data_IF_048554877245
#
_entry.id   IF_048554877245
#
_cell.length_a   1.000
_cell.length_b   1.000
_cell.length_c   1.000
_cell.angle_alpha   90.00
_cell.angle_beta   90.00
_cell.angle_gamma   90.00
#
_symmetry.space_group_name_H-M   'P 1'
#
loop_
_entity.id
_entity.type
_entity.pdbx_description
1 polymer ?
#
# COMPACT_ATOMS: atom_id res chain seq x y z
N UNK A 1 24.68 52.57 -48.19
CA UNK A 1 24.90 51.17 -48.28
C UNK A 1 24.51 50.55 -46.68
N UNK A 2 22.99 49.82 -46.73
CA UNK A 2 22.65 49.93 -45.04
C UNK A 2 23.40 47.95 -45.33
N UNK A 3 23.53 47.40 -43.72
CA UNK A 3 23.98 46.47 -44.14
C UNK A 3 23.03 45.54 -43.19
N UNK A 4 21.96 44.91 -43.70
CA UNK A 4 21.06 44.18 -42.52
C UNK A 4 21.40 43.14 -42.15
N UNK A 5 22.20 42.76 -40.85
CA UNK A 5 22.51 41.74 -39.24
C UNK A 5 20.85 40.60 -39.52
N UNK A 6 21.12 39.44 -40.50
CA UNK A 6 19.89 38.28 -39.91
C UNK A 6 20.45 38.13 -38.52
N UNK A 7 19.87 38.31 -37.50
CA UNK A 7 20.06 37.06 -36.18
C UNK A 7 19.33 35.61 -36.76
N UNK A 8 20.30 34.78 -37.14
CA UNK A 8 19.45 33.38 -36.56
C UNK A 8 19.58 33.24 -35.21
N UNK A 9 18.13 32.92 -34.65
CA UNK A 9 18.00 32.25 -33.16
C UNK A 9 17.63 30.90 -33.87
N UNK A 10 18.80 29.75 -33.12
CA UNK A 10 18.62 28.37 -33.28
C UNK A 10 17.95 28.23 -31.59
N UNK A 11 16.72 27.58 -32.34
CA UNK A 11 15.62 26.81 -30.75
C UNK A 11 16.46 25.22 -30.76
N UNK A 12 16.64 25.49 -29.49
CA UNK A 12 17.30 24.26 -28.73
C UNK A 12 16.35 23.05 -28.82
N UNK A 13 15.78 22.24 -29.94
CA UNK A 13 15.17 20.78 -29.51
C UNK A 13 15.31 20.58 -27.89
N UNK A 14 14.89 20.65 -26.78
CA UNK A 14 15.40 19.91 -25.92
C UNK A 14 14.93 18.67 -26.31
N UNK A 15 15.33 17.41 -26.96
CA UNK A 15 14.60 16.05 -26.44
C UNK A 15 14.23 15.53 -25.22
N UNK A 16 13.30 14.91 -25.09
CA UNK A 16 13.08 14.50 -23.85
C UNK A 16 13.10 13.35 -24.11
N UNK A 17 14.15 12.49 -23.28
CA UNK A 17 13.96 11.10 -23.91
C UNK A 17 13.28 10.29 -22.93
N UNK A 18 13.06 9.32 -23.70
CA UNK A 18 11.58 8.46 -23.81
C UNK A 18 11.37 8.44 -21.97
N UNK A 19 10.44 9.02 -21.23
CA UNK A 19 9.94 8.69 -20.15
C UNK A 19 9.76 7.01 -19.85
N UNK A 20 10.27 6.68 -18.91
CA UNK A 20 10.41 5.27 -18.05
C UNK A 20 9.17 4.50 -18.02
N UNK A 21 8.12 4.30 -19.19
CA UNK A 21 6.61 3.90 -18.68
C UNK A 21 6.62 3.36 -17.29
N UNK A 22 5.72 4.09 -16.34
CA UNK A 22 5.59 3.47 -15.04
C UNK A 22 5.20 2.51 -15.14
N UNK A 23 5.10 1.09 -13.63
CA UNK A 23 4.56 -0.51 -13.92
C UNK A 23 3.44 -0.35 -12.68
N UNK A 24 2.32 -0.86 -12.80
CA UNK A 24 1.39 -1.35 -11.97
C UNK A 24 1.49 -2.68 -11.86
N UNK A 25 1.93 -3.64 -10.55
CA UNK A 25 1.86 -4.65 -10.47
C UNK A 25 0.98 -5.37 -9.46
N UNK A 26 -0.52 -6.26 -9.89
CA UNK A 26 -1.19 -6.46 -8.89
C UNK A 26 -1.22 -7.83 -8.85
N UNK A 27 -1.39 -8.18 -7.32
CA UNK A 27 -1.18 -9.53 -7.08
C UNK A 27 -2.65 -9.86 -6.95
N UNK A 28 -3.31 -11.36 -7.90
CA UNK A 28 -4.61 -11.67 -7.94
C UNK A 28 -4.39 -13.23 -7.31
N UNK A 29 -5.04 -12.81 -5.94
CA UNK A 29 -5.22 -13.94 -4.77
C UNK A 29 -5.63 -15.40 -5.23
N UNK A 30 -7.03 -15.49 -6.18
CA UNK A 30 -7.54 -16.72 -6.74
C UNK A 30 -6.49 -17.07 -8.10
N UNK A 31 -6.03 -15.89 -8.48
CA UNK A 31 -5.97 -16.41 -9.88
C UNK A 31 -4.01 -16.85 -9.59
N UNK A 32 -3.55 -16.72 -8.40
CA UNK A 32 -2.09 -17.22 -8.30
C UNK A 32 -1.37 -16.18 -9.28
N UNK A 33 -1.60 -15.20 -9.58
CA UNK A 33 -0.44 -14.49 -10.58
C UNK A 33 -0.60 -13.07 -10.51
N UNK A 34 0.77 -12.17 -10.62
CA UNK A 34 0.97 -10.93 -10.93
C UNK A 34 0.17 -10.74 -12.38
N UNK A 35 -0.68 -9.93 -12.77
CA UNK A 35 -0.94 -8.99 -13.43
C UNK A 35 0.11 -7.14 -13.83
N UNK A 36 0.45 -7.50 -14.58
CA UNK A 36 1.54 -6.04 -15.27
C UNK A 36 0.41 -5.28 -15.78
N UNK A 37 0.55 -3.65 -15.34
CA UNK A 37 -0.47 -2.79 -16.63
C UNK A 37 0.34 -1.59 -16.92
N UNK A 38 1.16 -1.03 -17.93
CA UNK A 38 1.76 -0.04 -18.03
C UNK A 38 0.60 1.52 -17.42
N UNK A 39 1.57 2.40 -16.81
CA UNK A 39 0.52 3.55 -16.20
C UNK A 39 0.73 4.58 -17.19
N UNK A 40 0.95 4.81 -18.11
CA UNK A 40 0.31 5.96 -19.34
C UNK A 40 -0.14 5.07 -20.20
N UNK A 41 -0.35 3.86 -20.85
CA UNK A 41 -1.62 3.40 -21.52
C UNK A 41 -2.77 2.86 -20.76
N UNK A 42 -2.38 2.51 -19.81
CA UNK A 42 -3.29 1.62 -19.18
C UNK A 42 -3.72 0.29 -19.81
N UNK A 43 -2.91 -0.09 -20.60
CA UNK A 43 -2.74 -1.57 -20.87
C UNK A 43 -2.00 -2.33 -20.45
N UNK A 44 -3.00 -3.76 -20.02
CA UNK A 44 -2.26 -5.00 -19.03
C UNK A 44 -1.43 -5.53 -20.27
N UNK A 45 0.43 -5.80 -19.77
CA UNK A 45 1.03 -5.90 -20.99
C UNK A 45 1.83 -7.30 -20.23
N UNK A 46 1.45 -7.61 -19.24
CA UNK A 46 2.11 -9.22 -18.91
C UNK A 46 1.48 -9.43 -17.44
N UNK A 47 0.68 -11.15 -17.73
CA UNK A 47 0.53 -11.92 -15.98
C UNK A 47 1.61 -12.70 -15.65
N UNK A 48 1.88 -13.40 -14.70
CA UNK A 48 3.03 -14.29 -14.73
C UNK A 48 2.94 -15.09 -12.92
N UNK A 49 2.89 -16.11 -12.75
CA UNK A 49 2.46 -17.44 -11.61
C UNK A 49 3.46 -16.27 -10.64
N UNK A 50 2.55 -16.18 -9.14
CA UNK A 50 3.22 -15.43 -8.34
C UNK A 50 3.22 -16.26 -6.91
N UNK A 51 3.44 -17.35 -6.78
CA UNK A 51 2.91 -18.22 -5.78
C UNK A 51 1.96 -18.56 -5.60
N UNK A 52 1.32 -19.33 -4.32
CA UNK A 52 -0.01 -19.85 -4.12
C UNK A 52 -0.94 -18.52 -2.80
N UNK A 53 -1.81 -17.97 -3.59
CA UNK A 53 -2.28 -17.41 -2.31
C UNK A 53 -2.14 -15.93 -2.54
N UNK A 54 -1.29 -15.16 -3.52
CA UNK A 54 -0.64 -13.94 -3.62
C UNK A 54 -1.54 -12.59 -2.95
N UNK A 55 -1.10 -11.99 -1.70
CA UNK A 55 -1.54 -11.17 -1.41
C UNK A 55 -0.43 -9.67 -0.79
N UNK A 56 -0.10 -9.45 0.21
CA UNK A 56 0.52 -8.35 0.17
C UNK A 56 1.85 -8.43 -1.19
N UNK A 57 2.16 -7.08 -1.68
CA UNK A 57 3.19 -6.85 -2.29
C UNK A 57 3.80 -5.01 -2.34
N UNK A 58 4.61 -5.47 -2.73
CA UNK A 58 5.67 -3.73 -2.25
C UNK A 58 7.06 -4.00 -3.55
N UNK A 59 7.47 -2.98 -3.67
CA UNK A 59 8.98 -2.82 -4.75
C UNK A 59 10.14 -2.91 -3.73
N UNK A 60 11.01 -2.75 -4.31
CA UNK A 60 12.34 -2.28 -3.64
C UNK A 60 12.30 -0.92 -3.55
N UNK A 61 13.26 0.13 -2.64
CA UNK A 61 12.95 1.54 -3.05
C UNK A 61 14.09 1.88 -4.33
N UNK A 62 14.32 1.26 -5.07
CA UNK A 62 15.26 1.03 -6.22
C UNK A 62 14.69 0.96 -7.75
N UNK A 63 13.01 0.28 -7.22
CA UNK A 63 12.57 -0.09 -8.34
C UNK A 63 12.40 -1.50 -9.03
N UNK A 64 13.82 -1.77 -8.24
CA UNK A 64 14.37 -3.43 -9.56
C UNK A 64 14.07 -4.15 -9.19
N UNK A 65 13.03 -4.74 -7.70
CA UNK A 65 12.25 -5.80 -7.81
C UNK A 65 11.12 -5.86 -6.74
N UNK A 66 10.49 -6.70 -6.89
CA UNK A 66 8.99 -7.14 -6.83
C UNK A 66 8.82 -8.51 -5.48
N UNK A 67 8.32 -7.49 -4.23
CA UNK A 67 8.30 -8.97 -3.36
C UNK A 67 6.97 -8.84 -3.18
N UNK A 68 6.29 -9.92 -3.07
CA UNK A 68 4.60 -10.83 -3.01
C UNK A 68 5.08 -11.93 -1.76
N UNK A 69 4.06 -11.43 -0.95
CA UNK A 69 3.27 -12.50 0.42
C UNK A 69 2.71 -13.75 -0.48
N UNK A 70 2.93 -14.93 -0.65
CA UNK A 70 3.01 -15.80 -1.00
C UNK A 70 2.15 -16.64 0.54
N UNK A 71 0.89 -16.61 0.59
CA UNK A 71 0.45 -16.80 1.69
C UNK A 71 0.34 -18.12 2.11
N UNK A 72 -0.16 -19.24 0.95
CA UNK A 72 -0.10 -20.56 0.75
C UNK A 72 1.42 -21.23 0.81
N UNK A 73 2.33 -20.37 0.39
CA UNK A 73 3.60 -21.36 0.29
C UNK A 73 4.83 -20.61 1.25
N UNK A 74 4.22 -19.74 2.16
CA UNK A 74 5.07 -19.69 3.65
C UNK A 74 6.12 -19.21 3.03
N UNK A 75 6.15 -18.38 2.31
CA UNK A 75 7.82 -17.17 2.23
C UNK A 75 7.33 -15.46 1.21
N UNK A 76 8.03 -15.07 1.11
CA UNK A 76 7.78 -14.39 0.41
C UNK A 76 9.01 -14.19 -1.23
N UNK A 77 8.18 -14.28 -2.07
CA UNK A 77 8.70 -14.25 -3.09
C UNK A 77 9.24 -13.04 -4.03
N UNK A 78 10.11 -13.35 -5.03
CA UNK A 78 10.82 -12.03 -5.51
C UNK A 78 11.04 -11.95 -6.57
N UNK A 79 10.88 -10.98 -7.45
CA UNK A 79 10.92 -10.91 -8.84
C UNK A 79 11.38 -10.11 -9.41
N UNK A 80 12.33 -9.97 -10.05
CA UNK A 80 12.87 -8.53 -11.47
C UNK A 80 11.97 -7.90 -11.85
N UNK A 81 12.07 -6.77 -11.86
CA UNK A 81 10.58 -5.76 -12.35
C UNK A 81 10.41 -5.63 -13.55
N UNK A 82 11.63 -6.06 -13.86
CA UNK A 82 11.83 -5.62 -15.68
C UNK A 82 11.86 -6.89 -16.51
N UNK A 83 12.26 -8.03 -16.11
CA UNK A 83 12.08 -9.54 -16.79
C UNK A 83 11.35 -10.69 -16.24
N UNK A 84 10.25 -10.41 -15.30
CA UNK A 84 9.57 -10.85 -14.61
C UNK A 84 10.27 -12.17 -14.16
N UNK A 85 11.76 -12.71 -14.28
CA UNK A 85 12.00 -13.65 -14.05
C UNK A 85 11.88 -13.78 -11.99
N UNK A 86 11.99 -15.44 -11.07
CA UNK A 86 11.54 -15.08 -9.70
C UNK A 86 13.29 -15.13 -9.48
N UNK A 87 13.41 -14.22 -8.89
CA UNK A 87 14.74 -14.35 -7.88
C UNK A 87 14.72 -15.47 -6.61
N UNK A 88 15.49 -15.26 -6.01
CA UNK A 88 15.40 -16.23 -4.65
C UNK A 88 14.71 -16.00 -3.10
N UNK A 89 13.95 -16.56 -3.17
CA UNK A 89 12.75 -16.03 -2.16
C UNK A 89 13.29 -15.36 -0.83
N UNK A 90 12.59 -15.04 0.34
CA UNK A 90 13.04 -14.68 1.31
C UNK A 90 11.67 -15.65 2.28
N UNK A 91 12.73 -15.99 3.26
CA UNK A 91 11.93 -16.76 4.50
C UNK A 91 10.87 -15.91 5.26
N UNK A 92 9.96 -16.49 5.55
CA UNK A 92 8.81 -15.70 6.60
C UNK A 92 8.13 -16.66 7.24
N UNK A 93 7.68 -16.33 8.22
CA UNK A 93 6.90 -17.36 9.29
C UNK A 93 5.27 -17.71 8.39
N UNK A 94 4.47 -18.84 8.50
CA UNK A 94 3.43 -19.20 7.98
C UNK A 94 2.46 -18.06 8.13
N UNK A 95 1.24 -18.53 6.39
CA UNK A 95 0.59 -17.25 6.41
C UNK A 95 0.95 -15.85 6.38
N UNK A 96 1.91 -15.72 5.02
CA UNK A 96 2.36 -14.13 4.97
C UNK A 96 1.14 -13.39 4.36
N UNK A 97 0.78 -12.06 5.10
CA UNK A 97 -0.07 -11.11 4.58
C UNK A 97 0.36 -10.20 4.48
N UNK A 98 0.29 -8.75 4.95
CA UNK A 98 1.30 -7.68 4.79
C UNK A 98 2.91 -7.19 4.90
N UNK A 99 3.56 -6.32 5.04
CA UNK A 99 4.62 -6.65 4.99
C UNK A 99 5.51 -5.07 4.84
N UNK A 100 6.17 -4.62 5.60
CA UNK A 100 6.64 -3.12 5.06
C UNK A 100 8.10 -3.08 4.43
N UNK A 101 8.80 -2.85 3.81
CA UNK A 101 9.80 -2.70 3.26
C UNK A 101 11.06 -1.08 3.81
N UNK A 102 12.34 -1.43 4.21
CA UNK A 102 12.94 0.04 5.14
C UNK A 102 13.13 0.41 3.63
N UNK A 103 13.26 1.97 4.00
CA UNK A 103 13.92 2.77 2.68
C UNK A 103 14.97 2.62 2.05
N UNK A 104 16.04 1.74 2.90
CA UNK A 104 17.63 1.35 2.53
C UNK A 104 16.88 0.32 1.65
N UNK A 105 15.80 -0.60 1.44
CA UNK A 105 15.68 -1.97 1.16
C UNK A 105 16.47 -3.14 1.54
N UNK A 106 16.73 -2.62 3.21
CA UNK A 106 17.89 -4.01 3.40
C UNK A 106 16.85 -4.91 4.46
N UNK A 107 16.34 -4.60 4.94
CA UNK A 107 14.71 -5.20 6.11
C UNK A 107 13.49 -5.16 5.21
N UNK A 108 12.56 -6.24 5.41
CA UNK A 108 11.31 -6.31 5.65
C UNK A 108 11.13 -6.96 6.48
N UNK A 109 9.71 -6.13 7.00
CA UNK A 109 8.71 -6.48 7.93
C UNK A 109 8.14 -7.33 7.95
N UNK A 110 7.24 -8.40 7.93
CA UNK A 110 6.07 -9.63 7.32
C UNK A 110 5.21 -9.76 8.75
N UNK A 111 4.49 -9.36 8.23
CA UNK A 111 3.27 -10.30 9.74
C UNK A 111 2.52 -11.16 9.25
N UNK A 112 2.69 -12.24 9.85
CA UNK A 112 2.15 -13.87 9.60
C UNK A 112 1.54 -14.33 10.83
N UNK A 113 0.32 -14.11 9.94
CA UNK A 113 -1.27 -14.67 10.87
C UNK A 113 -0.70 -15.62 11.41
N UNK A 114 -0.67 -16.74 11.11
CA UNK A 114 -0.91 -18.19 11.65
C UNK A 114 -0.02 -18.00 13.10
N UNK A 115 1.29 -17.64 13.00
CA UNK A 115 2.11 -17.22 14.23
C UNK A 115 2.25 -16.53 14.74
N UNK A 116 1.09 -15.77 15.04
CA UNK A 116 1.16 -14.27 15.64
C UNK A 116 2.42 -13.63 15.86
N UNK A 117 2.99 -13.62 14.37
CA UNK A 117 4.28 -12.74 14.75
C UNK A 117 4.60 -11.91 13.66
N UNK A 118 5.59 -11.13 13.89
CA UNK A 118 6.44 -10.26 12.64
C UNK A 118 7.46 -10.23 12.60
N UNK A 119 7.91 -11.21 11.19
CA UNK A 119 9.64 -11.97 11.18
C UNK A 119 10.02 -10.48 10.21
N UNK A 120 11.00 -10.14 10.67
CA UNK A 120 12.12 -9.37 10.58
C UNK A 120 13.31 -9.92 9.62
N UNK A 121 13.23 -9.84 8.30
CA UNK A 121 14.33 -10.29 7.10
C UNK A 121 14.97 -10.00 6.66
N UNK A 122 16.42 -10.07 6.61
CA UNK A 122 17.42 -9.57 5.53
C UNK A 122 17.09 -10.14 4.33
N UNK A 123 17.08 -8.99 3.54
CA UNK A 123 16.65 -8.60 2.20
C UNK A 123 17.96 -9.16 1.04
N UNK A 124 19.23 -8.80 1.60
CA UNK A 124 20.35 -9.30 1.12
C UNK A 124 21.33 -10.65 1.28
N UNK A 125 21.18 -11.12 2.69
CA UNK A 125 21.41 -12.35 3.04
C UNK A 125 20.27 -13.47 3.63
N UNK A 126 19.31 -12.96 3.14
CA UNK A 126 17.94 -14.13 3.06
C UNK A 126 17.96 -14.69 4.26
N UNK A 127 18.52 -13.95 5.44
CA UNK A 127 17.55 -14.61 6.43
C UNK A 127 17.09 -13.70 7.86
N UNK A 128 16.79 -14.27 8.61
CA UNK A 128 15.72 -14.12 9.65
C UNK A 128 16.48 -13.50 10.58
N UNK A 129 16.30 -12.22 11.13
CA UNK A 129 16.96 -11.29 11.74
C UNK A 129 16.09 -11.50 13.43
N UNK A 130 15.14 -11.39 13.11
CA UNK A 130 13.75 -11.65 14.48
C UNK A 130 12.62 -12.06 14.17
N UNK A 131 12.03 -12.17 15.62
CA UNK A 131 10.33 -13.04 15.35
C UNK A 131 10.02 -11.95 16.25
N UNK A 132 9.06 -11.30 16.07
CA UNK A 132 8.56 -9.94 16.99
C UNK A 132 7.40 -10.83 17.57
N UNK A 133 6.78 -11.33 18.46
CA UNK A 133 5.07 -11.76 19.17
C UNK A 133 4.75 -10.41 19.26
N UNK A 134 3.46 -10.36 18.21
CA UNK A 134 2.16 -9.49 18.33
C UNK A 134 1.48 -10.05 19.04
N UNK A 135 0.19 -9.33 18.57
CA UNK A 135 -1.33 -10.11 19.04
C UNK A 135 -1.54 -10.85 17.58
N UNK A 136 -2.90 -11.12 18.13
CA UNK A 136 -3.70 -12.39 17.37
C UNK A 136 -3.84 -12.04 15.69
N UNK A 137 -3.35 -12.86 15.28
CA UNK A 137 -3.79 -12.74 13.67
C UNK A 137 -2.97 -10.87 13.31
N UNK A 138 -2.17 -10.92 13.03
CA UNK A 138 -1.60 -9.75 12.02
C UNK A 138 -1.32 -9.74 10.99
N UNK A 139 -1.86 -8.26 10.60
CA UNK A 139 -2.35 -8.31 9.24
C UNK A 139 -1.24 -7.06 8.63
N UNK A 140 -1.89 -5.82 8.82
CA UNK A 140 -1.71 -4.46 8.50
C UNK A 140 -0.23 -4.07 9.07
N UNK A 141 0.42 -3.44 8.20
CA UNK A 141 1.52 -3.00 8.35
C UNK A 141 2.34 -1.49 8.02
N UNK A 142 2.77 -0.98 8.56
CA UNK A 142 3.61 0.91 8.12
C UNK A 142 4.36 0.90 9.00
N UNK A 143 5.56 2.23 8.48
CA UNK A 143 6.46 2.41 8.81
C UNK A 143 6.96 4.18 9.19
N UNK A 144 7.59 4.51 10.21
CA UNK A 144 7.50 6.08 10.22
C UNK A 144 8.37 5.94 8.85
N UNK A 145 8.22 7.35 8.62
CA UNK A 145 9.15 8.03 7.53
C UNK A 145 10.28 7.99 7.88
N UNK A 146 11.09 8.34 9.52
CA UNK A 146 12.27 7.97 9.89
C UNK A 146 13.04 6.51 9.68
N UNK A 147 12.01 6.01 9.57
CA UNK A 147 12.55 4.04 9.38
C UNK A 147 12.43 3.31 11.28
N UNK A 148 12.48 4.61 12.25
CA UNK A 148 12.49 3.97 13.66
C UNK A 148 11.71 3.19 14.10
N UNK A 149 10.42 3.17 13.59
CA UNK A 149 8.89 2.40 14.15
C UNK A 149 8.22 1.77 12.88
N UNK A 150 8.09 0.71 13.27
CA UNK A 150 7.38 -0.21 12.47
C UNK A 150 5.95 -0.27 13.19
N UNK A 151 4.76 -0.31 12.39
CA UNK A 151 3.35 -0.18 13.41
C UNK A 151 2.45 -1.87 12.31
N UNK A 152 2.38 -3.09 13.46
CA UNK A 152 1.42 -4.15 13.04
C UNK A 152 0.36 -3.98 13.61
N UNK A 153 -0.39 -4.34 13.01
CA UNK A 153 -1.72 -4.31 13.55
C UNK A 153 -2.67 -6.02 13.32
N UNK A 154 -3.12 -6.14 14.71
CA UNK A 154 -3.59 -7.52 14.80
C UNK A 154 -5.34 -7.82 15.09
N UNK A 155 -5.24 -8.34 14.18
CA UNK A 155 -6.70 -8.25 13.97
C UNK A 155 -7.87 -8.85 14.83
N UNK A 156 -7.70 -9.71 15.65
CA UNK A 156 -8.57 -10.34 16.41
C UNK A 156 -7.96 -9.50 18.15
N UNK A 157 -7.20 -9.40 18.32
CA UNK A 157 -6.88 -8.68 19.34
C UNK A 157 -6.81 -6.87 19.39
N UNK A 158 -7.84 -6.19 18.13
CA UNK A 158 -7.59 -5.55 18.25
C UNK A 158 -6.72 -4.53 18.35
N UNK A 159 -5.59 -4.71 18.06
CA UNK A 159 -4.30 -3.79 18.62
C UNK A 159 -3.36 -3.37 17.66
N UNK A 160 -2.78 -2.03 17.64
CA UNK A 160 -1.97 -1.71 17.18
C UNK A 160 -0.70 -1.59 18.27
N UNK A 161 0.52 -2.31 17.14
CA UNK A 161 1.54 -2.52 18.03
C UNK A 161 2.53 -1.49 17.53
N UNK A 162 3.47 -1.08 18.29
CA UNK A 162 4.84 -0.06 17.78
C UNK A 162 5.83 -0.42 18.10
N UNK A 163 6.55 -1.14 16.87
CA UNK A 163 7.40 -2.04 17.15
C UNK A 163 8.79 -1.22 16.95
N UNK A 164 9.88 -1.35 17.73
CA UNK A 164 11.22 -0.74 17.65
C UNK A 164 12.22 -0.89 16.29
N UNK A 165 12.70 -0.45 15.76
CA UNK A 165 13.46 -0.93 14.63
C UNK A 165 15.07 -1.40 14.98
N UNK A 166 15.60 -0.73 16.06
CA UNK A 166 16.74 -0.74 16.64
C UNK A 166 16.95 -2.19 17.78
N UNK A 167 16.20 -2.35 18.35
CA UNK A 167 16.06 -3.58 19.13
C UNK A 167 14.98 -5.03 18.70
N UNK A 168 13.96 -4.44 17.77
CA UNK A 168 12.83 -5.14 17.42
C UNK A 168 11.68 -5.54 18.87
N UNK A 169 11.84 -4.81 19.73
CA UNK A 169 11.17 -4.55 20.91
C UNK A 169 9.36 -4.09 20.50
N UNK A 170 8.69 -4.46 21.44
CA UNK A 170 7.04 -3.26 21.14
C UNK A 170 7.47 -2.71 22.56
N UNK A 171 7.28 -1.16 22.01
CA UNK A 171 7.37 -0.27 23.06
C UNK A 171 5.71 0.45 23.71
N UNK A 172 5.13 0.19 22.49
CA UNK A 172 3.76 0.51 22.65
C UNK A 172 2.54 -0.28 22.07
N UNK A 173 1.55 -0.11 22.61
CA UNK A 173 0.25 -0.88 22.32
C UNK A 173 -0.67 0.11 22.32
N UNK A 174 -1.63 0.06 21.53
CA UNK A 174 -2.97 0.95 21.35
C UNK A 174 -4.05 0.30 20.68
N UNK A 175 -5.04 0.51 21.76
CA UNK A 175 -6.90 -0.23 21.24
C UNK A 175 -7.23 0.33 20.49
N UNK A 176 -7.51 -0.21 19.67
CA UNK A 176 -8.07 0.48 18.10
C UNK A 176 -9.88 -0.54 17.96
N UNK A 177 -10.39 0.10 17.12
CA UNK A 177 -11.40 -0.95 17.12
C UNK A 177 -11.62 -2.42 16.03
N UNK A 178 -12.47 -3.09 15.71
CA UNK A 178 -12.22 -4.42 15.08
C UNK A 178 -11.82 -4.46 14.23
N UNK A 179 -11.16 -5.40 14.05
CA UNK A 179 -9.95 -5.88 12.96
C UNK A 179 -9.82 -4.93 11.87
N UNK A 180 -8.24 -4.62 12.89
CA UNK A 180 -7.62 -3.43 12.48
C UNK A 180 -6.40 -4.03 10.73
N UNK A 181 -6.54 -3.24 10.09
CA UNK A 181 -6.14 -4.09 8.57
C UNK A 181 -5.14 -3.46 7.90
N UNK A 182 -4.82 -2.15 8.39
CA UNK A 182 -3.73 -1.15 7.76
C UNK A 182 -3.49 0.08 8.61
N UNK A 183 -1.91 0.28 8.13
CA UNK A 183 -1.37 1.60 9.16
C UNK A 183 -1.09 2.20 8.13
N UNK A 184 -0.88 3.51 8.29
CA UNK A 184 -0.13 4.75 7.05
C UNK A 184 0.30 5.32 7.97
N UNK A 185 1.20 6.00 7.81
CA UNK A 185 2.00 7.12 8.58
C UNK A 185 1.81 8.48 7.27
N UNK A 186 1.56 10.03 7.84
CA UNK A 186 1.83 11.11 7.05
C UNK A 186 3.44 10.93 6.97
N UNK A 187 3.91 11.63 5.66
CA UNK A 187 4.84 11.66 5.15
C UNK A 187 6.01 12.47 6.08
N UNK A 188 5.35 13.81 7.12
CA UNK A 188 6.05 13.81 8.09
C UNK A 188 6.24 13.34 9.33
N UNK A 189 5.29 12.30 9.03
CA UNK A 189 5.38 11.37 10.55
C UNK A 189 4.54 11.56 11.45
N UNK A 190 4.07 12.64 11.93
CA UNK A 190 3.60 13.24 12.74
C UNK A 190 1.52 12.65 13.46
N UNK A 191 1.79 11.80 12.31
CA UNK A 191 0.46 11.36 12.37
C UNK A 191 0.65 9.71 11.70
N UNK A 192 -1.09 8.83 12.13
CA UNK A 192 -0.65 7.78 12.03
C UNK A 192 -2.22 7.57 11.93
N UNK A 193 -2.32 7.12 10.52
CA UNK A 193 -3.94 5.90 10.37
C UNK A 193 -3.90 4.63 10.60
N UNK A 194 -5.12 4.21 11.51
CA UNK A 194 -5.19 2.82 11.26
C UNK A 194 -6.50 2.62 10.82
N UNK A 195 -6.36 1.94 9.87
CA UNK A 195 -7.97 1.18 9.27
C UNK A 195 -8.58 0.02 10.35
N UNK A 196 -9.88 -0.12 10.73
CA UNK A 196 -10.34 -1.37 11.48
C UNK A 196 -11.72 -1.71 10.61
N UNK A 197 -11.64 -2.65 9.97
CA UNK A 197 -12.44 -3.45 8.78
C UNK A 197 -14.30 -3.56 9.40
N UNK A 198 -14.29 -3.93 10.74
CA UNK A 198 -15.21 -5.00 11.37
C UNK A 198 -16.00 -3.45 12.20
N UNK A 199 -14.76 -2.85 12.85
CA UNK A 199 -14.93 -1.54 13.35
C UNK A 199 -15.58 -0.42 12.34
N UNK A 200 -15.61 -0.49 11.35
CA UNK A 200 -16.15 0.55 10.62
C UNK A 200 -15.50 2.67 10.42
N UNK A 201 -14.23 1.91 11.05
CA UNK A 201 -13.56 3.24 11.33
C UNK A 201 -12.01 3.45 11.15
N UNK A 202 -11.48 4.72 11.03
CA UNK A 202 -10.25 4.99 11.05
C UNK A 202 -9.84 5.52 12.39
N UNK A 203 -8.94 5.15 12.62
CA UNK A 203 -8.37 5.95 14.02
C UNK A 203 -6.89 6.59 13.93
N UNK A 204 -7.20 7.41 14.22
CA UNK A 204 -5.71 8.60 14.13
C UNK A 204 -5.42 9.02 15.38
N UNK A 205 -4.15 8.84 15.30
CA UNK A 205 -2.64 8.98 16.50
C UNK A 205 -1.93 10.41 15.94
N UNK A 206 -1.71 11.05 16.74
CA UNK A 206 -0.66 12.04 16.79
C UNK A 206 0.13 11.08 17.17
N UNK A 207 1.41 11.29 16.74
CA UNK A 207 2.35 10.68 16.73
C UNK A 207 3.85 11.83 17.58
N UNK A 208 4.08 11.52 18.63
CA UNK A 208 5.33 12.44 19.62
C UNK A 208 6.81 12.22 19.17
N UNK A 209 7.23 13.27 18.71
CA UNK A 209 8.66 13.27 18.14
C UNK A 209 9.88 11.58 18.64
N UNK A 210 9.07 11.67 20.36
CA UNK A 210 9.67 10.16 20.79
C UNK A 210 9.03 8.95 20.21
N UNK A 211 7.93 8.76 19.46
CA UNK A 211 7.63 7.65 18.41
C UNK A 211 6.32 7.64 19.17
N UNK A 212 5.82 7.86 20.43
CA UNK A 212 4.68 7.74 21.20
C UNK A 212 3.45 8.07 20.62
N UNK A 213 2.46 7.19 20.63
CA UNK A 213 1.43 7.72 19.51
C UNK A 213 0.23 8.03 20.92
N UNK A 214 -0.99 9.05 20.36
CA UNK A 214 -1.74 9.26 21.54
C UNK A 214 -2.91 9.66 20.26
N UNK A 215 -4.13 8.18 20.66
CA UNK A 215 -5.01 8.10 19.62
C UNK A 215 -6.40 9.76 20.00
N UNK A 216 -5.93 10.36 18.94
CA UNK A 216 -7.17 12.06 19.14
C UNK A 216 -8.20 11.38 18.40
N UNK A 217 -8.75 11.11 17.40
CA UNK A 217 -9.96 11.01 16.73
C UNK A 217 -10.39 9.51 16.15
N UNK A 218 -11.33 8.91 16.14
CA UNK A 218 -11.80 8.20 14.87
C UNK A 218 -13.14 8.60 13.97
N UNK A 219 -12.47 8.34 12.38
CA UNK A 219 -13.14 8.91 11.72
C UNK A 219 -14.30 7.72 11.26
N UNK A 220 -15.60 7.93 11.23
CA UNK A 220 -16.41 7.05 10.54
C UNK A 220 -17.09 7.46 9.57
N UNK A 221 -17.69 6.47 8.72
CA UNK A 221 -18.17 6.93 7.17
C UNK A 221 -19.90 6.26 7.11
N UNK A 222 -20.33 7.43 6.38
CA UNK A 222 -22.06 7.45 6.36
C UNK A 222 -22.09 7.28 4.60
N UNK A 223 -22.80 6.99 3.87
CA UNK A 223 -22.77 6.63 2.67
C UNK A 223 -24.81 6.55 2.54
N UNK A 224 -25.70 7.46 2.08
CA UNK A 224 -26.74 7.55 1.65
C UNK A 224 -27.41 5.69 1.20
N UNK A 225 -28.44 5.53 2.17
CA UNK A 225 -28.55 4.23 1.33
C UNK A 225 -27.58 2.94 1.60
N UNK A 226 -26.59 3.11 1.93
CA UNK A 226 -25.61 1.81 2.39
C UNK A 226 -25.81 1.84 3.38
N UNK A 227 -25.63 0.47 3.97
CA UNK A 227 -25.90 -0.20 5.17
C UNK A 227 -24.31 -0.14 6.39
N UNK A 228 -24.46 0.14 7.18
CA UNK A 228 -23.12 0.95 7.76
C UNK A 228 -22.35 -0.57 7.86
N UNK A 229 -22.87 -1.75 8.13
CA UNK A 229 -22.10 -2.76 8.13
C UNK A 229 -20.91 -3.05 6.67
N UNK A 230 -21.04 -2.53 5.57
CA UNK A 230 -20.81 -2.49 4.13
C UNK A 230 -20.00 -1.60 4.55
N UNK A 231 -19.62 -0.82 5.22
CA UNK A 231 -18.41 0.39 5.38
C UNK A 231 -17.53 -0.29 5.99
N UNK A 232 -16.50 -0.64 5.13
CA UNK A 232 -15.51 -1.43 6.33
C UNK A 232 -14.12 -0.78 5.19
N UNK A 233 -13.12 -0.16 6.18
CA UNK A 233 -11.76 0.30 5.95
C UNK A 233 -11.03 -0.79 6.11
N UNK A 234 -10.16 -0.75 4.81
CA UNK A 234 -8.86 -1.95 4.44
C UNK A 234 -8.09 -1.19 4.52
N UNK A 235 -7.45 -0.75 2.55
CA UNK A 235 -6.23 -0.25 2.02
C UNK A 235 -6.08 1.81 2.50
N UNK A 236 -5.25 2.04 3.09
CA UNK A 236 -5.84 3.41 2.93
C UNK A 236 -4.15 3.85 2.51
N UNK A 237 -4.17 5.32 1.49
CA UNK A 237 -3.12 5.83 1.30
C UNK A 237 -3.46 7.50 1.82
N UNK A 238 -2.48 8.24 2.27
CA UNK A 238 -2.21 9.88 2.42
C UNK A 238 -1.22 10.31 1.17
N UNK A 239 -1.85 11.43 0.51
CA UNK A 239 -0.97 12.08 -0.17
C UNK A 239 0.79 12.77 0.71
N UNK A 240 1.53 12.66 -0.37
CA UNK A 240 2.73 13.17 -0.02
C UNK A 240 2.53 14.48 1.01
N UNK A 241 1.72 15.62 0.64
CA UNK A 241 1.22 16.76 0.79
C UNK A 241 0.61 16.53 2.29
N UNK A 242 0.33 15.24 2.77
CA UNK A 242 -0.89 15.72 3.59
C UNK A 242 -2.15 15.96 3.82
N UNK A 243 -2.70 16.15 2.61
CA UNK A 243 -3.61 16.88 2.39
C UNK A 243 -4.98 16.03 2.69
N UNK A 244 -4.64 14.69 1.74
CA UNK A 244 -6.08 13.84 1.27
C UNK A 244 -5.67 13.03 2.12
N UNK A 245 -6.13 11.88 2.39
CA UNK A 245 -6.20 10.41 2.97
C UNK A 245 -8.04 10.05 1.78
N UNK A 246 -7.11 8.71 1.00
CA UNK A 246 -7.88 7.71 0.45
C UNK A 246 -8.43 6.46 1.14
N UNK A 247 -9.72 5.84 1.54
CA UNK A 247 -9.73 4.82 2.14
C UNK A 247 -10.05 3.99 1.58
N UNK A 248 -10.18 2.64 1.24
CA UNK A 248 -11.02 1.60 0.30
C UNK A 248 -12.32 1.22 1.72
N UNK A 249 -13.24 1.37 1.23
CA UNK A 249 -14.12 0.45 1.93
C UNK A 249 -15.11 -0.29 1.72
N UNK A 250 -14.53 -1.04 1.41
CA UNK A 250 -14.69 -2.86 1.02
C UNK A 250 -15.92 -2.84 0.21
N UNK A 251 -16.73 -4.09 1.37
CA UNK A 251 -18.51 -4.12 0.43
C UNK A 251 -19.18 -3.38 0.07
N UNK A 252 -18.54 -1.92 0.13
CA UNK A 252 -19.28 -0.74 -0.34
C UNK A 252 -19.23 -0.34 -1.65
N UNK A 253 -17.88 -0.50 -2.58
CA UNK A 253 -17.66 -0.74 -3.23
C UNK A 253 -17.07 0.78 -3.65
N UNK A 254 -16.17 1.31 -2.77
CA UNK A 254 -16.48 2.87 -2.47
C UNK A 254 -14.62 3.17 -1.99
N UNK A 255 -14.50 4.17 -2.59
CA UNK A 255 -12.73 5.07 -1.51
C UNK A 255 -13.27 6.18 -1.27
N UNK A 256 -13.46 6.34 -0.19
CA UNK A 256 -13.74 7.45 1.04
C UNK A 256 -12.47 8.78 0.25
N UNK A 257 -12.93 9.71 0.35
CA UNK A 257 -11.53 11.13 0.55
C UNK A 257 -11.46 11.65 1.31
N UNK A 258 -11.08 11.48 2.28
CA UNK A 258 -10.76 12.42 3.66
C UNK A 258 -9.56 13.77 3.73
N UNK A 259 -10.26 14.64 4.37
CA UNK A 259 -9.37 15.91 4.64
C UNK A 259 -8.54 15.02 5.47
N UNK A 260 -6.91 15.10 5.27
CA UNK A 260 -6.25 14.39 6.58
C UNK A 260 -6.12 15.04 7.57
N UNK A 261 -6.21 16.38 7.46
CA UNK A 261 -5.89 17.56 8.84
C UNK A 261 -7.12 17.92 9.34
N UNK A 262 -8.18 18.25 8.67
CA UNK A 262 -9.64 18.36 9.32
C UNK A 262 -10.03 16.83 10.22
N UNK A 263 -10.20 15.95 9.31
CA UNK A 263 -10.47 14.98 9.22
C UNK A 263 -11.85 14.28 9.08
N UNK A 264 -12.40 15.74 7.89
CA UNK A 264 -13.47 15.30 7.31
C UNK A 264 -13.87 14.69 6.18
N UNK A 265 -14.47 13.59 6.38
CA UNK A 265 -15.25 13.26 5.00
C UNK A 265 -15.51 14.22 3.84
N UNK A 266 -14.69 13.92 2.70
CA UNK A 266 -15.28 15.15 1.74
C UNK A 266 -16.27 14.21 0.75
N UNK A 267 -15.83 13.49 0.49
CA UNK A 267 -16.50 12.75 -1.00
C UNK A 267 -16.29 11.42 -0.67
N UNK A 268 -17.18 10.14 -1.72
CA UNK A 268 -17.70 8.63 -1.78
C UNK A 268 -16.79 8.57 -3.38
N UNK A 269 -15.95 7.96 -4.39
CA UNK A 269 -15.90 7.64 -5.17
C UNK A 269 -16.64 6.27 -5.24
N UNK A 270 -16.71 6.35 -6.36
CA UNK A 270 -17.94 4.60 -6.42
C UNK A 270 -17.32 4.19 -7.85
N UNK A 271 -16.25 2.65 -7.24
CA UNK A 271 -14.91 1.83 -7.86
C UNK A 271 -15.94 0.40 -7.60
N UNK A 272 -14.79 -0.40 -8.39
CA UNK A 272 -15.20 -2.13 -8.71
C UNK A 272 -15.85 -2.83 -7.71
N UNK A 273 -15.97 -4.17 -7.76
CA UNK A 273 -16.63 -3.96 -6.32
C UNK A 273 -15.55 -5.06 -5.56
N UNK A 274 -15.76 -5.06 -4.24
CA UNK A 274 -15.03 -5.50 -3.08
C UNK A 274 -13.68 -4.84 -3.27
N UNK A 275 -13.64 -3.26 -3.37
CA UNK A 275 -12.05 -2.98 -3.16
C UNK A 275 -11.24 -3.32 -1.70
N UNK A 276 -10.14 -3.24 -1.86
CA UNK A 276 -9.12 -3.84 -0.83
C UNK A 276 -8.07 -2.73 -0.62
N UNK A 277 -7.07 -3.05 -1.82
CA UNK A 277 -5.93 -2.16 -1.77
C UNK A 277 -6.04 -0.66 -2.58
N UNK A 278 -4.87 0.22 -1.84
CA UNK A 278 -4.62 0.97 -3.04
C UNK A 278 -3.24 1.74 -2.98
N UNK A 279 -2.89 2.25 -4.03
CA UNK A 279 -1.56 2.49 -4.37
C UNK A 279 -1.37 3.99 -4.79
N UNK A 280 -0.91 4.87 -5.27
CA UNK A 280 -0.44 5.95 -6.08
C UNK A 280 0.57 5.09 -7.23
N UNK A 281 -0.03 6.05 -8.37
CA UNK A 281 1.46 6.48 -9.16
C UNK A 281 2.58 7.19 -8.26
N UNK A 282 3.79 6.98 -8.59
CA UNK A 282 5.00 7.47 -8.66
C UNK A 282 5.04 9.21 -8.08
N UNK A 283 3.81 9.65 -9.57
CA UNK A 283 4.01 11.27 -9.65
C UNK A 283 2.52 11.86 -8.75
N UNK A 284 1.88 10.33 -7.74
CA UNK A 284 0.48 11.02 -7.50
C UNK A 284 -0.65 11.39 -8.03
N UNK A 285 -0.46 11.37 -9.07
CA UNK A 285 -1.81 12.01 -10.26
C UNK A 285 -2.43 11.25 -9.88
N UNK A 286 -2.56 9.57 -9.86
CA UNK A 286 -3.54 8.74 -9.85
C UNK A 286 -3.33 7.98 -8.61
N UNK A 287 -4.54 7.00 -8.34
CA UNK A 287 -4.49 6.40 -7.31
C UNK A 287 -5.24 4.74 -7.66
N UNK A 288 -4.84 4.02 -7.49
CA UNK A 288 -5.44 2.41 -8.35
C UNK A 288 -5.62 2.25 -6.91
N UNK A 289 -6.78 1.53 -7.16
CA UNK A 289 -7.82 0.08 -6.14
C UNK A 289 -7.74 -1.16 -7.16
N UNK A 290 -7.68 -2.08 -6.13
CA UNK A 290 -7.77 -3.21 -6.29
C UNK A 290 -9.37 -4.10 -6.02
N UNK A 291 -9.92 -4.58 -7.01
CA UNK A 291 -11.25 -4.88 -6.66
C UNK A 291 -11.55 -6.36 -6.91
N UNK A 292 -11.30 -7.07 -5.33
CA UNK A 292 -11.28 -8.56 -5.78
C UNK A 292 -12.75 -9.37 -6.04
N UNK A 293 -13.79 -8.55 -6.23
CA UNK A 293 -15.08 -9.44 -6.93
C UNK A 293 -15.49 -9.39 -8.05
N UNK A 294 -14.85 -7.83 -8.50
CA UNK A 294 -15.08 -7.68 -9.63
C UNK A 294 -14.12 -7.70 -10.93
N UNK A 295 -13.15 -8.50 -10.63
CA UNK A 295 -11.36 -8.42 -10.62
C UNK A 295 -10.89 -7.25 -12.17
N UNK A 296 -11.17 -6.33 -11.33
CA UNK A 296 -10.09 -5.30 -11.75
C UNK A 296 -9.72 -4.15 -11.15
N UNK A 297 -9.27 -3.41 -11.23
CA UNK A 297 -8.34 -2.12 -10.72
C UNK A 297 -9.35 -0.99 -11.27
N UNK A 298 -9.75 -0.15 -10.54
CA UNK A 298 -9.94 1.04 -10.87
C UNK A 298 -8.94 2.28 -10.89
N UNK A 299 -8.75 2.73 -11.74
CA UNK A 299 -7.73 4.15 -11.62
C UNK A 299 -8.86 5.24 -11.17
N UNK A 300 -8.00 6.30 -10.12
CA UNK A 300 -8.63 7.37 -9.36
C UNK A 300 -7.42 8.59 -9.99
N UNK A 301 -8.18 9.63 -10.65
CA UNK A 301 -7.47 10.46 -10.75
C UNK A 301 -7.64 11.87 -10.14
N UNK A 302 -6.36 11.80 -8.93
CA UNK A 302 -6.16 12.32 -7.58
C UNK A 302 -6.44 13.80 -7.60
N UNK A 303 -6.39 14.19 -8.26
CA UNK A 303 -6.99 16.34 -8.57
C UNK A 303 -8.06 16.35 -8.98
N UNK A 304 -8.77 15.39 -9.62
CA UNK A 304 -10.35 15.38 -9.37
C UNK A 304 -10.77 14.83 -9.01
N UNK A 305 -10.59 14.02 -8.04
CA UNK A 305 -11.07 12.79 -6.84
C UNK A 305 -12.36 12.06 -7.36
N UNK A 306 -12.01 11.59 -8.85
CA UNK A 306 -12.83 11.06 -9.73
C UNK A 306 -12.60 9.66 -10.33
N UNK A 307 -13.12 8.61 -10.42
CA UNK A 307 -12.96 7.46 -10.86
C UNK A 307 -12.58 7.02 -12.50
N UNK A 308 -11.90 7.08 -13.29
CA UNK A 308 -11.90 7.78 -14.94
C UNK A 308 -11.46 6.29 -15.18
N UNK A 309 -11.07 5.05 -15.29
CA UNK A 309 -11.09 4.12 -15.75
C UNK A 309 -10.97 2.94 -14.67
N UNK A 310 -11.60 0.87 -15.40
CA UNK A 310 -11.69 0.21 -15.02
C UNK A 310 -10.64 -0.44 -15.88
N UNK A 311 -10.14 -1.30 -15.47
CA UNK A 311 -9.06 -2.15 -16.20
C UNK A 311 -8.86 -3.72 -15.72
N UNK A 312 -9.59 -4.56 -16.45
CA UNK A 312 -9.73 -6.12 -15.86
C UNK A 312 -8.48 -6.37 -15.82
N UNK A 313 -8.12 -7.56 -14.78
CA UNK A 313 -6.62 -8.12 -14.49
C UNK A 313 -6.92 -9.65 -13.93
N UNK A 314 -6.14 -10.04 -13.17
CA UNK A 314 -6.60 -11.60 -13.10
C UNK A 314 -7.31 -11.53 -11.89
N UNK A 315 -7.81 -13.13 -11.50
CA UNK A 315 -8.67 -13.26 -10.60
C UNK A 315 -8.39 -13.09 -8.74
N UNK A 316 -9.85 -11.86 -8.60
CA UNK A 316 -9.51 -11.82 -7.38
C UNK A 316 -8.05 -10.87 -7.23
N UNK A 317 -8.12 -9.80 -7.24
CA UNK A 317 -7.13 -8.70 -7.42
C UNK A 317 -7.29 -8.11 -5.42
N UNK A 318 -5.98 -8.31 -5.29
CA UNK A 318 -6.10 -7.91 -3.25
C UNK A 318 -5.23 -7.01 -3.62
N UNK A 319 -3.71 -6.75 -3.80
CA UNK A 319 -2.30 -5.94 -3.16
C UNK A 319 -2.06 -4.96 -4.74
N UNK A 320 -2.07 -3.91 -4.42
CA UNK A 320 -0.67 -3.28 -5.39
C UNK A 320 0.44 -2.44 -5.39
N UNK A 321 1.25 -2.49 -6.37
CA UNK A 321 2.33 -1.26 -6.06
C UNK A 321 2.87 -0.85 -7.43
N UNK A 322 3.03 0.47 -7.26
CA UNK A 322 3.33 1.41 -8.86
C UNK A 322 4.84 1.09 -8.52
N UNK A 323 5.60 1.52 -9.37
CA UNK A 323 6.94 1.78 -9.57
C UNK A 323 7.36 2.78 -11.18
N UNK A 324 8.07 3.34 -11.64
CA UNK A 324 8.57 4.47 -12.42
C UNK A 324 9.40 3.47 -13.99
#
# INVERSE_FOLDING_TARGET
MKLKAFLLTSALALAAGPALAGKAFVTNERGNTITVVDTETWEVTDEFFAGNRPRGITASPDGTKIYVCASDDNLVRVFDSETYEELPSLPSGPDPELFIIEPSGKRLYIANEDDNLVTVTDTDSRTVLAEVPVGVEPEGMGMSPDAKWVVNTSETTNMAHFISTEDYEIKHNVLVDQRPRYAQYTADGTRLFVTSEIGGTVSVMDIAEDGTPTLIEKISFEVPNVQPEWLQPVGAKVTSDGKRLFVALGPSNRVAVVDAQSLEVLDYILVGQRVWQLDFTPDEKYLLTTNGNSNDITVIDVAKEEAVRSIQVGEQPWGVVTIE
#
